data_IF_235989498646
#
_entry.id   IF_235989498646
#
_cell.length_a   1.000
_cell.length_b   1.000
_cell.length_c   1.000
_cell.angle_alpha   90.00
_cell.angle_beta   90.00
_cell.angle_gamma   90.00
#
_symmetry.space_group_name_H-M   'P 1'
#
loop_
_entity.id
_entity.type
_entity.pdbx_description
1 polymer ?
#
# COMPACT_ATOMS: atom_id res chain seq x y z
N UNK A 1 26.21 52.06 62.50
CA UNK A 1 26.66 51.29 61.69
C UNK A 1 25.72 50.16 61.29
N UNK A 2 25.96 50.77 59.80
CA UNK A 2 24.58 50.06 58.75
C UNK A 2 25.19 48.94 58.03
N UNK A 3 24.80 48.05 58.36
CA UNK A 3 25.34 46.24 57.16
C UNK A 3 24.65 47.02 55.43
N UNK A 4 25.31 47.23 54.53
CA UNK A 4 24.75 46.89 53.57
C UNK A 4 24.77 45.59 53.25
N UNK A 5 23.97 45.37 52.34
CA UNK A 5 23.62 43.88 52.26
C UNK A 5 23.52 43.96 50.52
N UNK A 6 24.66 43.44 49.94
CA UNK A 6 24.71 43.27 48.13
C UNK A 6 24.29 42.06 48.20
N UNK A 7 23.33 42.56 47.04
CA UNK A 7 22.66 41.13 46.74
C UNK A 7 22.89 41.07 44.85
N UNK A 8 23.57 39.69 44.86
CA UNK A 8 24.20 39.48 43.52
C UNK A 8 22.80 39.33 42.62
N UNK A 9 23.07 39.75 41.75
CA UNK A 9 22.26 39.40 40.57
C UNK A 9 22.44 38.15 39.39
N UNK A 10 22.18 37.29 39.71
CA UNK A 10 22.30 36.45 38.28
C UNK A 10 21.82 36.38 37.31
N UNK A 11 22.59 36.35 36.46
CA UNK A 11 22.24 36.40 34.73
C UNK A 11 21.83 34.94 34.69
N UNK A 12 21.23 35.02 33.65
CA UNK A 12 20.60 33.79 33.27
C UNK A 12 21.66 33.14 32.08
N UNK A 13 22.05 32.21 32.23
CA UNK A 13 23.31 31.14 31.27
C UNK A 13 22.30 30.98 30.01
N UNK A 14 22.28 31.99 29.07
CA UNK A 14 21.49 31.67 27.08
C UNK A 14 22.61 30.65 27.09
N UNK A 15 22.18 29.28 26.96
CA UNK A 15 21.82 28.13 26.45
C UNK A 15 22.18 28.49 24.84
N UNK A 16 22.90 28.79 23.89
CA UNK A 16 23.27 28.22 22.50
C UNK A 16 22.48 26.47 22.23
N UNK A 17 21.37 26.59 21.58
CA UNK A 17 20.98 25.46 21.68
C UNK A 17 21.65 24.63 20.01
N UNK A 18 21.98 23.64 20.28
CA UNK A 18 23.22 23.02 19.16
C UNK A 18 22.56 23.30 17.78
N UNK A 19 23.37 23.18 16.83
CA UNK A 19 23.19 23.75 15.56
C UNK A 19 22.25 22.40 15.21
N UNK A 20 21.10 23.26 14.81
CA UNK A 20 19.95 21.83 13.59
C UNK A 20 20.62 21.41 12.58
N UNK A 21 21.29 19.96 12.64
CA UNK A 21 22.01 19.46 11.22
C UNK A 21 21.05 19.84 10.16
N UNK A 22 22.39 20.01 9.10
CA UNK A 22 21.35 20.46 7.40
C UNK A 22 20.45 19.60 7.20
N UNK A 23 19.69 19.96 6.89
CA UNK A 23 18.40 18.86 7.10
C UNK A 23 18.89 17.56 5.94
N UNK A 24 19.08 16.27 6.38
CA UNK A 24 19.48 15.42 5.68
C UNK A 24 18.49 15.04 4.82
N UNK A 25 18.83 14.69 3.19
CA UNK A 25 18.17 14.75 2.00
C UNK A 25 17.11 13.43 2.61
N UNK A 26 16.00 14.04 2.71
CA UNK A 26 14.62 13.57 3.24
C UNK A 26 14.58 12.24 2.18
N UNK A 27 14.31 12.47 0.76
CA UNK A 27 14.59 11.54 -0.22
C UNK A 27 15.50 10.71 -0.26
N UNK A 28 16.80 10.93 0.20
CA UNK A 28 18.09 9.48 0.13
C UNK A 28 17.75 8.79 1.44
N UNK A 29 17.07 9.72 2.84
CA UNK A 29 16.19 8.49 3.81
C UNK A 29 14.91 7.81 3.42
N UNK A 30 14.33 7.84 2.56
CA UNK A 30 13.32 7.30 1.88
C UNK A 30 13.58 6.13 0.90
N UNK A 31 14.93 6.72 -0.06
CA UNK A 31 15.50 5.36 -0.47
C UNK A 31 16.41 4.46 -0.10
N UNK A 32 16.76 4.56 1.10
CA UNK A 32 17.06 3.83 2.20
C UNK A 32 16.76 3.10 3.06
N UNK A 33 15.30 3.31 3.11
CA UNK A 33 14.44 2.83 3.64
C UNK A 33 13.94 1.59 3.05
N UNK A 34 13.64 1.97 1.36
CA UNK A 34 13.18 0.85 0.42
C UNK A 34 14.37 0.20 0.65
N UNK A 35 15.38 0.58 0.73
CA UNK A 35 16.80 -0.54 0.14
C UNK A 35 17.12 -1.42 1.46
N UNK A 36 16.92 -1.05 2.55
CA UNK A 36 17.03 -1.93 4.13
C UNK A 36 17.03 -3.02 3.82
N UNK A 37 15.30 -3.60 3.69
CA UNK A 37 15.39 -5.15 3.38
C UNK A 37 16.11 -5.77 2.69
N UNK A 38 16.83 -5.35 1.54
CA UNK A 38 17.36 -6.01 0.72
C UNK A 38 18.82 -6.64 1.59
N UNK A 39 19.40 -5.66 2.84
CA UNK A 39 20.71 -5.89 3.43
C UNK A 39 20.24 -6.36 5.13
N UNK A 40 19.17 -6.24 5.42
CA UNK A 40 19.13 -5.98 6.87
C UNK A 40 18.24 -7.18 7.08
N UNK A 41 18.44 -8.36 7.95
CA UNK A 41 17.85 -9.43 8.36
C UNK A 41 16.99 -8.84 9.41
N UNK A 42 15.61 -9.68 9.95
CA UNK A 42 15.20 -9.37 11.55
C UNK A 42 13.87 -10.51 11.77
N UNK A 43 13.57 -10.46 13.00
CA UNK A 43 12.78 -10.70 13.29
C UNK A 43 11.81 -10.42 14.34
N UNK A 44 10.41 -10.15 13.95
CA UNK A 44 9.55 -9.53 14.52
C UNK A 44 8.08 -9.66 14.99
N UNK A 45 7.60 -8.88 15.80
CA UNK A 45 6.15 -9.04 15.53
C UNK A 45 5.45 -7.56 15.15
N UNK A 46 4.22 -7.62 14.38
CA UNK A 46 3.52 -6.50 13.67
C UNK A 46 2.10 -6.46 13.77
N UNK A 47 1.91 -5.11 14.55
CA UNK A 47 0.74 -5.39 14.64
C UNK A 47 0.23 -4.42 13.51
N UNK A 48 -1.11 -4.65 12.38
CA UNK A 48 -1.79 -4.04 11.45
C UNK A 48 -3.08 -3.83 11.75
N UNK A 49 -3.54 -2.44 11.65
CA UNK A 49 -4.64 -1.91 11.76
C UNK A 49 -5.24 -1.64 10.83
N UNK A 50 -6.29 -1.78 9.91
CA UNK A 50 -7.19 -1.36 8.97
C UNK A 50 -8.43 -0.44 9.23
N UNK A 51 -8.60 0.69 9.22
CA UNK A 51 -9.89 1.30 9.39
C UNK A 51 -10.82 1.48 8.29
N UNK A 52 -11.93 0.55 8.07
CA UNK A 52 -13.18 0.71 7.08
C UNK A 52 -14.26 1.26 7.64
N UNK A 53 -15.31 1.84 6.90
CA UNK A 53 -16.24 2.62 7.64
C UNK A 53 -17.09 1.92 8.40
N UNK A 54 -17.29 0.75 8.53
CA UNK A 54 -18.32 -0.17 9.67
C UNK A 54 -17.48 -0.18 10.93
N UNK A 55 -16.31 -1.31 10.83
CA UNK A 55 -15.08 -1.90 11.21
C UNK A 55 -13.77 -1.34 11.03
N UNK A 56 -13.12 -2.04 12.37
CA UNK A 56 -11.86 -1.43 12.31
C UNK A 56 -11.01 -2.83 12.26
N UNK A 57 -10.38 -3.32 11.65
CA UNK A 57 -10.01 -5.01 11.59
C UNK A 57 -8.40 -4.85 11.77
N UNK A 58 -7.81 -5.45 13.29
CA UNK A 58 -6.69 -5.45 13.53
C UNK A 58 -5.83 -6.52 13.60
N UNK A 59 -4.95 -7.08 13.11
CA UNK A 59 -3.97 -8.41 12.57
C UNK A 59 -2.83 -8.47 13.80
N UNK A 60 -2.20 -9.59 13.96
CA UNK A 60 -0.77 -9.71 14.82
C UNK A 60 -0.26 -10.49 13.74
N UNK A 61 0.87 -10.70 13.21
CA UNK A 61 2.09 -11.22 13.02
C UNK A 61 3.39 -11.34 13.30
N UNK A 62 3.64 -12.26 13.15
CA UNK A 62 5.33 -12.96 13.58
C UNK A 62 5.62 -12.70 12.09
N UNK A 63 7.07 -11.99 12.14
CA UNK A 63 7.99 -11.66 10.72
C UNK A 63 9.07 -11.98 10.78
N UNK A 64 9.46 -13.11 9.88
CA UNK A 64 10.50 -13.43 9.89
C UNK A 64 11.02 -13.26 8.58
N UNK A 65 12.02 -12.22 8.29
CA UNK A 65 12.89 -11.56 7.23
C UNK A 65 14.05 -12.15 7.02
N UNK A 66 14.53 -12.71 6.29
CA UNK A 66 16.04 -12.74 5.74
C UNK A 66 16.40 -12.06 4.74
N UNK A 67 17.51 -11.22 4.56
CA UNK A 67 17.71 -10.63 3.14
C UNK A 67 18.32 -11.62 2.17
N UNK A 68 18.28 -10.97 0.70
CA UNK A 68 17.79 -10.03 0.11
C UNK A 68 16.22 -10.33 -0.25
N UNK A 69 15.12 -10.91 0.03
CA UNK A 69 14.27 -11.29 -0.29
C UNK A 69 13.52 -12.62 0.33
N UNK A 70 13.74 -12.91 1.03
CA UNK A 70 12.99 -14.44 1.77
C UNK A 70 12.84 -13.46 3.18
N UNK A 71 10.90 -13.92 2.95
CA UNK A 71 9.92 -13.23 4.52
C UNK A 71 8.89 -14.26 4.84
N UNK A 72 8.71 -14.76 5.59
CA UNK A 72 8.01 -15.45 6.27
C UNK A 72 7.12 -14.59 7.21
N UNK A 73 5.40 -14.50 7.04
CA UNK A 73 4.56 -14.26 8.26
C UNK A 73 3.63 -15.32 8.51
N UNK A 74 3.56 -14.93 9.56
CA UNK A 74 2.54 -15.84 10.97
C UNK A 74 1.42 -15.36 11.20
N UNK A 75 0.31 -15.43 10.98
CA UNK A 75 -1.18 -14.48 11.89
C UNK A 75 -1.15 -15.10 13.43
N UNK A 76 -0.59 -14.48 14.22
CA UNK A 76 -1.16 -14.82 15.80
C UNK A 76 -2.27 -14.16 16.28
N UNK A 77 -2.81 -13.67 15.47
CA UNK A 77 -4.23 -12.74 15.72
C UNK A 77 -5.04 -12.05 14.36
N UNK A 78 -6.48 -12.24 13.90
CA UNK A 78 -7.58 -12.59 15.33
C UNK A 78 -7.49 -14.20 15.42
N UNK A 79 -8.58 -14.85 15.89
CA UNK A 79 -8.59 -15.89 15.99
C UNK A 79 -8.72 -16.78 14.88
N UNK A 80 -9.72 -16.36 14.04
CA UNK A 80 -9.84 -16.44 12.45
C UNK A 80 -8.68 -17.19 11.74
N UNK A 81 -7.93 -16.19 11.86
CA UNK A 81 -6.52 -16.10 11.19
C UNK A 81 -5.35 -16.93 11.57
N UNK A 82 -5.31 -17.22 13.09
CA UNK A 82 -4.35 -17.66 13.48
C UNK A 82 -4.03 -19.22 13.09
N UNK A 83 -2.14 -19.43 13.29
CA UNK A 83 -1.45 -20.38 12.44
C UNK A 83 -1.64 -20.11 10.55
N UNK A 84 -2.39 -19.34 10.15
CA UNK A 84 -1.79 -18.90 8.82
C UNK A 84 -0.95 -18.38 8.62
N UNK A 85 0.04 -18.90 7.62
CA UNK A 85 1.42 -17.83 6.90
C UNK A 85 1.49 -17.71 5.58
N UNK A 86 2.23 -17.15 4.92
CA UNK A 86 3.20 -16.83 3.84
C UNK A 86 4.03 -16.77 3.79
N UNK A 87 4.98 -17.27 2.98
CA UNK A 87 6.20 -17.67 2.68
C UNK A 87 6.62 -16.40 1.42
N UNK A 88 7.12 -15.47 1.22
CA UNK A 88 7.90 -14.99 0.15
C UNK A 88 9.70 -15.72 -0.50
N UNK A 89 9.34 -15.77 -1.55
CA UNK A 89 10.87 -15.84 -1.90
C UNK A 89 10.90 -15.58 -3.22
N UNK A 90 12.10 -13.73 -2.95
CA UNK A 90 11.85 -13.50 -4.47
C UNK A 90 10.23 -12.85 -4.40
N UNK A 91 9.97 -12.69 -5.81
CA UNK A 91 8.68 -12.55 -6.40
C UNK A 91 7.43 -13.79 -6.12
N UNK A 92 7.25 -14.70 -5.60
CA UNK A 92 6.82 -16.16 -5.41
C UNK A 92 6.54 -15.78 -4.25
N UNK A 93 4.75 -15.93 -3.85
CA UNK A 93 4.33 -16.20 -2.50
C UNK A 93 3.55 -17.58 -2.34
N UNK A 94 4.01 -18.39 -0.92
CA UNK A 94 3.07 -19.51 -1.06
C UNK A 94 2.05 -19.33 0.33
N UNK A 95 1.35 -19.19 0.35
CA UNK A 95 0.07 -18.83 1.66
C UNK A 95 -0.28 -20.25 1.78
N UNK A 96 -0.17 -20.38 3.09
CA UNK A 96 -0.79 -21.72 3.59
C UNK A 96 -1.87 -21.09 4.65
N UNK A 97 -3.38 -22.17 4.53
CA UNK A 97 -4.16 -22.25 5.60
C UNK A 97 -4.23 -23.03 6.19
N UNK A 98 -3.56 -23.61 7.23
CA UNK A 98 -3.84 -24.92 8.23
C UNK A 98 -5.33 -25.49 8.58
N UNK A 99 -6.15 -24.74 8.18
CA UNK A 99 -7.43 -24.55 8.86
C UNK A 99 -8.62 -25.35 8.39
N UNK A 100 -8.30 -24.39 6.69
CA UNK A 100 -8.91 -25.27 5.61
C UNK A 100 -8.37 -25.95 4.75
N UNK A 101 -6.62 -26.50 5.29
CA UNK A 101 -6.16 -27.48 4.43
C UNK A 101 -5.63 -27.31 2.91
N UNK A 102 -5.51 -25.71 2.95
CA UNK A 102 -5.38 -24.81 1.39
C UNK A 102 -3.73 -24.56 1.56
N UNK A 103 -3.44 -24.69 0.31
CA UNK A 103 -2.13 -24.31 -0.03
C UNK A 103 -2.43 -23.12 -1.39
N UNK A 104 -2.30 -21.94 -1.52
CA UNK A 104 -1.86 -21.15 -2.59
C UNK A 104 -0.98 -20.55 -3.02
N UNK A 105 -0.31 -20.54 -4.19
CA UNK A 105 0.83 -20.14 -4.40
C UNK A 105 0.61 -18.54 -5.77
N UNK A 106 0.73 -18.05 -5.41
CA UNK A 106 0.75 -16.63 -6.36
C UNK A 106 2.16 -15.83 -6.77
N UNK A 107 2.16 -15.54 -8.01
CA UNK A 107 3.71 -14.83 -8.24
C UNK A 107 3.07 -12.80 -8.21
N UNK A 108 3.54 -12.63 -7.07
CA UNK A 108 3.63 -11.44 -7.30
C UNK A 108 3.68 -10.60 -5.88
N UNK A 109 5.06 -10.22 -5.03
CA UNK A 109 5.37 -10.02 -3.94
C UNK A 109 4.43 -8.90 -3.16
N UNK A 110 4.30 -8.94 -2.00
CA UNK A 110 3.21 -8.33 -1.11
C UNK A 110 4.31 -7.89 -0.23
N UNK A 111 5.76 -7.06 -0.46
CA UNK A 111 6.70 -6.83 0.43
C UNK A 111 6.09 -6.00 1.48
N UNK A 112 5.97 -6.20 2.44
CA UNK A 112 5.68 -5.64 3.45
C UNK A 112 6.48 -4.50 3.97
N UNK A 113 7.10 -4.55 3.53
CA UNK A 113 8.83 -2.89 3.94
C UNK A 113 8.52 -2.79 2.46
N UNK A 114 7.91 -2.70 1.20
CA UNK A 114 7.24 -1.69 0.51
C UNK A 114 6.32 -1.08 0.69
N UNK A 115 6.64 0.59 0.65
CA UNK A 115 5.78 1.82 1.30
C UNK A 115 4.51 1.34 1.02
N UNK A 116 4.44 0.80 -0.25
CA UNK A 116 3.00 0.20 -0.76
C UNK A 116 3.14 -0.65 -1.58
N UNK A 117 2.09 -1.97 -1.96
CA UNK A 117 1.87 -3.10 -3.00
C UNK A 117 2.78 -2.63 -4.43
N UNK A 118 2.19 -1.75 -4.82
CA UNK A 118 2.21 -1.52 -6.33
C UNK A 118 3.30 0.26 -6.27
N UNK A 119 4.44 0.41 -5.43
CA UNK A 119 5.01 1.57 -5.19
C UNK A 119 5.86 2.30 -6.57
N UNK A 120 5.81 2.45 -7.40
CA UNK A 120 6.32 3.05 -8.56
C UNK A 120 7.63 4.26 -7.88
N UNK A 121 8.14 3.77 -7.68
CA UNK A 121 9.25 4.51 -6.77
C UNK A 121 10.16 5.84 -7.53
N UNK A 122 9.59 6.08 -8.92
CA UNK A 122 10.02 6.95 -10.01
C UNK A 122 8.61 8.21 -9.60
N UNK A 123 7.67 7.56 -9.78
CA UNK A 123 6.27 7.84 -9.86
C UNK A 123 6.44 8.75 -7.96
N UNK A 124 6.70 7.88 -7.37
CA UNK A 124 6.89 8.09 -5.58
C UNK A 124 7.88 9.73 -5.61
N UNK A 125 8.68 9.29 -5.86
CA UNK A 125 10.09 10.46 -6.34
C UNK A 125 9.83 12.07 -7.15
N UNK A 126 8.84 11.66 -7.78
CA UNK A 126 8.05 13.26 -8.76
C UNK A 126 6.94 13.44 -8.14
N UNK A 127 6.17 13.01 -7.78
CA UNK A 127 4.50 13.10 -7.13
C UNK A 127 5.05 13.41 -5.77
N UNK A 128 5.85 12.79 -4.37
CA UNK A 128 5.71 13.21 -3.53
C UNK A 128 6.91 13.90 -2.74
N UNK A 129 7.08 14.90 -1.75
CA UNK A 129 8.00 15.30 -1.42
C UNK A 129 7.70 15.12 0.01
N UNK A 130 9.54 14.34 0.53
CA UNK A 130 9.63 13.63 1.78
C UNK A 130 9.95 14.80 2.85
N UNK A 131 8.76 14.83 4.15
CA UNK A 131 9.44 15.85 5.07
C UNK A 131 9.79 14.82 6.58
N UNK A 132 10.89 15.39 6.34
CA UNK A 132 11.55 14.76 7.73
C UNK A 132 10.50 15.37 9.13
N UNK A 133 10.39 14.94 10.26
CA UNK A 133 10.01 15.02 11.32
C UNK A 133 10.79 14.99 12.39
N UNK A 134 10.87 14.78 14.07
CA UNK A 134 11.14 14.10 15.14
C UNK A 134 11.31 12.87 14.97
N UNK A 135 12.45 12.58 15.54
CA UNK A 135 13.01 11.14 15.98
C UNK A 135 11.75 10.67 17.79
N UNK A 136 11.20 9.54 17.19
CA UNK A 136 9.91 8.65 17.92
C UNK A 136 10.87 6.90 18.43
N UNK A 137 10.43 6.68 19.39
CA UNK A 137 10.93 5.53 19.67
C UNK A 137 9.66 4.66 19.24
N UNK A 138 10.33 3.40 18.58
CA UNK A 138 9.76 1.84 17.83
C UNK A 138 10.05 1.01 18.08
N UNK A 139 9.46 0.33 18.81
CA UNK A 139 9.80 -1.28 19.65
C UNK A 139 11.04 -1.04 20.06
N UNK A 140 11.58 0.11 21.38
CA UNK A 140 12.33 0.47 21.77
C UNK A 140 13.64 1.36 21.31
N UNK A 141 13.12 1.08 19.76
CA UNK A 141 14.93 1.88 19.07
C UNK A 141 14.07 3.64 18.38
N UNK A 142 15.12 4.13 18.29
CA UNK A 142 14.64 5.54 18.11
C UNK A 142 14.75 5.49 16.42
N UNK A 143 14.09 6.26 15.91
CA UNK A 143 13.01 6.16 14.67
C UNK A 143 12.57 7.83 14.17
N UNK A 144 13.67 8.08 13.10
CA UNK A 144 13.24 9.45 12.66
C UNK A 144 11.87 9.35 11.65
N UNK A 145 11.10 9.90 12.07
CA UNK A 145 9.65 9.77 11.32
C UNK A 145 9.77 11.13 9.83
N UNK A 146 9.03 10.51 8.65
CA UNK A 146 9.01 11.08 7.56
C UNK A 146 7.80 10.65 7.12
N UNK A 147 7.39 12.46 6.53
CA UNK A 147 5.84 12.33 5.65
C UNK A 147 5.75 12.38 4.55
N UNK A 148 5.44 11.42 3.76
CA UNK A 148 5.32 11.89 2.45
C UNK A 148 3.73 12.68 1.75
N UNK A 149 4.46 13.82 1.45
CA UNK A 149 3.53 14.55 1.06
C UNK A 149 2.72 15.06 -0.40
N UNK A 150 1.94 14.92 -0.78
CA UNK A 150 1.65 15.01 -2.42
C UNK A 150 1.92 16.29 -2.89
N UNK A 151 2.18 16.40 -3.75
CA UNK A 151 3.07 17.93 -4.24
C UNK A 151 2.06 18.63 -4.90
N UNK A 152 1.14 17.97 -5.51
CA UNK A 152 0.44 18.82 -6.43
C UNK A 152 -1.07 19.17 -5.09
N UNK A 153 -1.50 18.52 -3.92
CA UNK A 153 -3.19 18.75 -3.04
C UNK A 153 -1.80 19.23 -1.71
N UNK A 154 -0.75 18.82 -1.53
CA UNK A 154 -0.31 19.24 0.05
C UNK A 154 -0.54 18.11 1.09
N UNK A 155 -1.38 17.45 0.56
CA UNK A 155 -2.01 16.41 1.59
C UNK A 155 -1.08 15.20 1.92
N UNK A 156 -0.83 14.87 3.28
CA UNK A 156 -0.24 13.65 3.70
C UNK A 156 -0.67 12.61 3.44
N UNK A 157 -0.23 11.20 2.41
CA UNK A 157 -0.43 10.48 2.11
C UNK A 157 -0.10 9.10 2.99
N UNK A 158 1.15 9.59 3.64
CA UNK A 158 1.94 8.60 4.61
C UNK A 158 2.47 8.97 5.46
N UNK A 159 3.16 8.49 6.58
CA UNK A 159 3.91 8.38 7.71
C UNK A 159 4.78 7.29 7.64
N UNK A 160 5.94 7.22 7.87
CA UNK A 160 6.95 6.42 7.99
C UNK A 160 7.88 6.48 9.60
N UNK A 161 8.21 5.69 10.13
CA UNK A 161 9.13 5.74 10.97
C UNK A 161 10.25 5.02 10.22
N UNK A 162 11.73 5.35 10.50
CA UNK A 162 12.92 4.69 9.52
C UNK A 162 13.72 4.55 11.26
N UNK A 163 14.11 3.09 10.89
CA UNK A 163 15.42 3.31 12.46
C UNK A 163 16.36 3.91 11.87
N UNK A 164 17.01 4.63 12.94
CA UNK A 164 17.77 5.16 12.64
C UNK A 164 19.56 4.66 12.30
N UNK A 165 19.48 3.36 12.74
CA UNK A 165 20.79 2.69 12.35
C UNK A 165 20.32 1.89 11.51
N UNK A 166 19.33 0.82 10.88
CA UNK A 166 19.21 -0.31 10.31
C UNK A 166 18.65 -0.05 8.19
N UNK A 167 17.75 1.80 8.76
CA UNK A 167 17.31 2.10 8.04
C UNK A 167 15.90 1.45 7.55
N UNK A 168 15.64 0.43 8.05
CA UNK A 168 14.01 -0.25 8.54
C UNK A 168 12.92 0.49 8.83
N UNK A 169 12.00 0.39 8.33
CA UNK A 169 10.37 0.79 8.35
C UNK A 169 10.14 -0.11 9.85
N UNK A 170 9.92 0.52 10.90
CA UNK A 170 9.66 0.18 12.16
C UNK A 170 7.78 0.26 12.26
N UNK A 171 7.56 1.67 11.49
CA UNK A 171 6.16 2.21 11.14
C UNK A 171 6.10 2.65 9.97
N UNK A 172 4.24 2.28 10.33
CA UNK A 172 3.83 3.07 8.66
C UNK A 172 2.45 3.31 8.98
N UNK A 173 2.12 4.97 8.55
CA UNK A 173 0.84 4.95 8.40
C UNK A 173 0.36 5.42 7.08
N UNK A 174 -0.82 5.50 6.68
CA UNK A 174 -1.87 5.70 5.44
C UNK A 174 -2.90 6.50 5.59
N UNK A 175 -2.87 7.89 5.26
CA UNK A 175 -3.79 8.46 5.37
C UNK A 175 -4.91 8.54 4.12
N UNK A 176 -6.43 9.20 4.93
CA UNK A 176 -7.14 9.00 3.34
C UNK A 176 -7.30 11.19 2.83
N UNK A 177 -8.25 11.25 1.93
CA UNK A 177 -7.52 12.59 1.25
C UNK A 177 -7.80 13.30 2.50
N UNK A 178 -9.11 13.05 3.21
CA UNK A 178 -9.43 13.74 4.47
C UNK A 178 -8.46 14.14 5.30
N UNK A 179 -7.45 13.55 5.66
CA UNK A 179 -6.64 13.30 6.77
C UNK A 179 -6.89 12.27 8.00
N UNK A 180 -7.44 11.30 7.82
CA UNK A 180 -8.06 10.40 8.80
C UNK A 180 -7.22 9.35 8.46
N UNK A 181 -6.79 8.33 9.24
CA UNK A 181 -6.32 7.46 9.25
C UNK A 181 -6.40 6.19 8.18
N UNK A 182 -6.55 5.60 7.50
CA UNK A 182 -6.84 4.85 6.31
C UNK A 182 -6.33 3.17 7.30
N UNK A 183 -4.68 2.83 7.64
CA UNK A 183 -4.30 2.14 8.09
C UNK A 183 -3.17 2.42 8.79
N UNK A 184 -2.57 1.63 10.22
CA UNK A 184 -1.33 1.69 10.34
C UNK A 184 -0.89 0.41 10.68
N UNK A 185 0.90 0.00 10.19
CA UNK A 185 1.29 -1.13 10.79
C UNK A 185 2.56 -0.63 11.49
N UNK A 186 2.77 -1.33 12.50
CA UNK A 186 3.63 -1.16 13.44
C UNK A 186 4.39 -2.10 14.62
N UNK A 187 5.99 -2.22 14.29
CA UNK A 187 6.33 -3.74 14.97
C UNK A 187 6.46 -3.25 16.70
N UNK A 188 5.87 -4.24 17.68
CA UNK A 188 5.61 -4.23 18.86
C UNK A 188 7.46 -4.36 19.15
N UNK A 189 7.53 -5.24 18.76
CA UNK A 189 9.46 -5.90 19.04
C UNK A 189 9.90 -6.23 17.72
N UNK A 190 11.36 -6.07 17.29
CA UNK A 190 11.97 -6.43 16.40
C UNK A 190 13.44 -6.47 16.96
N UNK A 191 13.98 -7.59 16.19
CA UNK A 191 15.21 -8.11 16.66
C UNK A 191 15.96 -8.17 15.50
N UNK A 192 17.30 -7.36 14.69
CA UNK A 192 17.94 -7.84 13.79
C UNK A 192 18.85 -9.07 14.20
N UNK A 193 19.06 -9.69 13.14
CA UNK A 193 19.52 -11.03 12.94
C UNK A 193 19.91 -11.63 11.79
N UNK A 194 21.06 -12.15 11.42
CA UNK A 194 21.31 -13.19 10.18
C UNK A 194 21.57 -14.39 10.49
N UNK A 195 20.78 -14.56 11.83
CA UNK A 195 20.59 -16.30 12.52
C UNK A 195 19.27 -16.77 12.18
N UNK A 196 18.66 -16.75 10.82
CA UNK A 196 16.76 -17.11 10.84
C UNK A 196 17.45 -18.71 10.14
N UNK A 197 16.74 -20.15 10.24
CA UNK A 197 17.46 -21.59 10.21
C UNK A 197 16.06 -20.93 8.63
N UNK A 198 17.10 -21.61 7.61
CA UNK A 198 16.62 -21.80 6.01
C UNK A 198 15.29 -22.58 5.79
N UNK A 199 15.26 -23.70 7.21
CA UNK A 199 14.19 -24.45 7.03
C UNK A 199 12.57 -23.77 7.34
N UNK A 200 12.68 -22.37 7.74
CA UNK A 200 11.81 -21.28 8.46
C UNK A 200 11.00 -21.07 7.05
N UNK A 201 11.90 -20.97 5.79
CA UNK A 201 11.75 -20.66 4.29
C UNK A 201 10.98 -21.52 3.38
N UNK A 202 10.49 -23.13 4.25
CA UNK A 202 10.58 -23.68 3.30
C UNK A 202 8.88 -23.89 3.20
N UNK A 203 8.77 -23.54 1.24
CA UNK A 203 7.66 -23.61 0.76
C UNK A 203 7.17 -24.68 -0.09
N UNK A 204 7.18 -25.74 0.75
CA UNK A 204 6.55 -27.35 0.43
C UNK A 204 5.51 -27.42 1.04
N UNK A 205 4.23 -27.68 0.35
CA UNK A 205 3.17 -27.62 0.27
C UNK A 205 2.51 -29.14 1.80
N UNK A 206 2.12 -28.87 2.40
CA UNK A 206 1.82 -30.03 3.27
C UNK A 206 1.16 -31.47 2.95
N UNK A 207 1.29 -32.12 3.66
CA UNK A 207 0.39 -33.57 2.85
C UNK A 207 -0.83 -33.19 3.06
N UNK A 208 -1.51 -33.46 2.24
CA UNK A 208 -3.35 -33.28 2.01
C UNK A 208 -3.61 -31.93 2.17
N UNK A 209 -3.11 -30.92 1.94
CA UNK A 209 -3.73 -29.63 1.31
C UNK A 209 -3.68 -30.02 -0.18
N UNK A 210 -5.00 -29.43 -0.14
CA UNK A 210 -5.32 -28.55 -1.76
C UNK A 210 -4.35 -27.22 -2.03
N UNK A 211 -3.79 -27.91 -3.17
CA UNK A 211 -3.34 -26.66 -4.00
C UNK A 211 -4.16 -25.71 -4.70
N UNK A 212 -4.83 -24.64 -4.49
CA UNK A 212 -5.27 -23.58 -5.16
C UNK A 212 -4.74 -22.36 -5.65
N UNK A 213 -4.67 -22.30 -6.87
CA UNK A 213 -4.01 -21.22 -7.70
C UNK A 213 -4.48 -20.13 -7.50
N UNK A 214 -3.63 -19.58 -6.74
CA UNK A 214 -3.61 -18.09 -6.74
C UNK A 214 -3.64 -17.01 -7.75
N UNK A 215 -4.78 -15.79 -7.65
CA UNK A 215 -4.58 -14.74 -8.88
C UNK A 215 -2.98 -15.24 -9.22
N UNK A 216 -2.45 -15.38 -10.19
CA UNK A 216 -1.49 -14.30 -10.85
C UNK A 216 -1.92 -13.45 -11.06
N UNK A 217 -1.76 -11.99 -10.63
CA UNK A 217 -1.90 -10.97 -11.09
C UNK A 217 -0.93 -11.01 -12.65
N UNK A 218 -1.61 -11.05 -14.08
CA UNK A 218 -1.16 -11.69 -15.21
C UNK A 218 -0.04 -10.46 -14.86
N UNK A 219 0.79 -11.11 -16.09
CA UNK A 219 2.11 -10.29 -16.51
C UNK A 219 1.49 -8.76 -17.19
N UNK A 220 1.23 -8.04 -16.30
CA UNK A 220 0.44 -6.92 -16.80
C UNK A 220 1.62 -6.48 -17.25
N UNK A 221 1.31 -5.70 -18.75
CA UNK A 221 2.02 -5.70 -20.05
C UNK A 221 2.57 -4.09 -19.87
N UNK A 222 3.94 -3.74 -19.97
CA UNK A 222 3.74 -2.19 -20.15
C UNK A 222 3.57 -1.90 -21.15
N UNK A 223 3.59 -2.67 -22.37
CA UNK A 223 2.92 -2.56 -23.58
C UNK A 223 1.57 -2.02 -24.21
N UNK A 224 1.27 -1.32 -23.38
CA UNK A 224 -0.57 -1.00 -23.62
C UNK A 224 -1.26 -1.13 -24.68
N UNK A 225 -0.51 -0.43 -25.73
CA UNK A 225 -1.03 -0.49 -27.29
C UNK A 225 -1.15 -1.72 -27.70
N UNK A 226 -0.34 -2.49 -27.50
CA UNK A 226 -0.29 -4.06 -27.63
C UNK A 226 -1.69 -4.99 -26.50
N UNK A 227 -1.86 -4.07 -25.46
CA UNK A 227 -2.80 -4.98 -25.05
C UNK A 227 -4.15 -4.55 -25.09
N UNK A 228 -4.12 -2.83 -25.58
CA UNK A 228 -5.40 -2.73 -26.06
C UNK A 228 -5.73 -3.00 -27.51
N UNK A 229 -4.98 -3.43 -28.16
CA UNK A 229 -4.95 -3.98 -29.42
C UNK A 229 -5.51 -5.38 -29.26
N UNK A 230 -5.48 -5.76 -28.56
CA UNK A 230 -5.55 -7.40 -28.09
C UNK A 230 -7.00 -7.45 -27.28
N UNK A 231 -7.73 -6.50 -26.79
CA UNK A 231 -8.71 -6.91 -25.63
C UNK A 231 -9.68 -7.39 -26.58
N UNK A 232 -9.91 -7.34 -27.47
CA UNK A 232 -11.11 -7.70 -28.56
C UNK A 232 -12.58 -7.20 -28.90
N UNK A 233 -12.32 -5.77 -28.13
CA UNK A 233 -13.57 -4.94 -28.45
C UNK A 233 -12.72 -3.61 -28.30
N UNK A 234 -13.39 -2.76 -28.91
CA UNK A 234 -12.68 -1.12 -28.87
C UNK A 234 -12.25 -0.46 -27.36
N UNK A 235 -11.00 -1.13 -26.88
CA UNK A 235 -11.07 -0.33 -25.87
C UNK A 235 -10.66 1.13 -25.04
N UNK A 236 -10.58 1.68 -24.11
CA UNK A 236 -10.66 3.54 -24.23
C UNK A 236 -9.65 3.34 -23.41
N UNK A 237 -9.16 4.46 -23.20
CA UNK A 237 -7.78 4.87 -22.49
C UNK A 237 -8.52 6.08 -21.57
N UNK A 238 -8.64 6.47 -20.33
CA UNK A 238 -8.86 7.61 -20.01
C UNK A 238 -8.35 9.25 -20.43
N UNK A 239 -8.65 10.04 -20.98
CA UNK A 239 -7.92 11.32 -21.50
C UNK A 239 -8.01 12.10 -19.91
N UNK A 240 -8.83 11.97 -19.34
CA UNK A 240 -8.18 13.01 -18.05
C UNK A 240 -7.68 11.68 -16.48
N UNK A 241 -6.65 12.45 -15.90
CA UNK A 241 -6.47 11.28 -15.08
C UNK A 241 -6.47 12.40 -14.01
N UNK A 242 -6.27 12.21 -12.63
CA UNK A 242 -6.02 13.28 -11.65
C UNK A 242 -4.34 13.20 -11.29
N UNK A 243 -3.85 14.43 -11.18
CA UNK A 243 -2.45 15.11 -11.04
C UNK A 243 -1.66 14.20 -10.80
N UNK A 244 -0.51 13.55 -11.34
CA UNK A 244 0.39 12.90 -11.05
C UNK A 244 0.43 11.07 -11.37
N UNK A 245 -1.16 10.67 -11.56
CA UNK A 245 -1.06 9.41 -11.61
C UNK A 245 -0.77 9.31 -13.21
N UNK A 246 -0.06 7.81 -13.57
CA UNK A 246 0.51 7.16 -14.72
C UNK A 246 0.21 5.70 -14.98
N UNK A 247 -0.36 5.60 -16.13
CA UNK A 247 -0.56 4.06 -16.67
C UNK A 247 0.68 3.46 -16.00
N UNK A 248 0.38 2.01 -15.30
CA UNK A 248 1.72 1.68 -14.83
C UNK A 248 1.60 0.01 -15.05
N UNK A 249 0.55 -0.26 -15.92
CA UNK A 249 0.25 -2.03 -16.22
C UNK A 249 -0.98 -1.90 -17.03
N UNK A 250 -1.11 -2.87 -17.82
CA UNK A 250 -2.51 -3.35 -18.24
C UNK A 250 -2.25 -4.83 -18.30
N UNK A 251 -3.72 -5.60 -18.69
CA UNK A 251 -3.86 -7.01 -18.50
C UNK A 251 -5.19 -7.35 -19.12
N UNK A 252 -5.24 -8.02 -20.14
CA UNK A 252 -6.20 -9.03 -20.71
C UNK A 252 -6.64 -10.54 -20.47
N UNK A 253 -7.56 -10.56 -19.48
CA UNK A 253 -7.99 -11.69 -19.25
C UNK A 253 -9.30 -12.40 -19.88
N UNK A 254 -9.56 -13.60 -20.15
CA UNK A 254 -10.33 -14.14 -20.49
C UNK A 254 -10.64 -15.10 -19.65
N UNK A 255 -12.30 -15.47 -19.19
CA UNK A 255 -13.26 -16.37 -18.59
C UNK A 255 -14.82 -16.86 -19.11
N UNK A 256 -14.87 -18.03 -19.50
CA UNK A 256 -15.79 -18.60 -20.53
C UNK A 256 -16.47 -17.35 -21.35
N UNK A 257 -15.33 -17.07 -21.82
CA UNK A 257 -15.71 -16.41 -23.45
C UNK A 257 -16.40 -14.55 -22.67
N UNK A 258 -16.19 -14.37 -21.85
CA UNK A 258 -16.02 -12.91 -21.06
C UNK A 258 -14.67 -12.52 -21.54
N UNK A 259 -14.27 -11.23 -21.58
CA UNK A 259 -13.30 -10.98 -22.34
C UNK A 259 -13.31 -9.66 -21.23
N UNK A 260 -12.02 -9.16 -20.86
CA UNK A 260 -11.99 -8.04 -19.90
C UNK A 260 -10.71 -7.65 -19.88
N UNK A 261 -10.38 -6.31 -20.04
CA UNK A 261 -9.34 -5.60 -20.01
C UNK A 261 -9.20 -4.77 -18.58
N UNK A 262 -7.75 -5.32 -17.89
CA UNK A 262 -7.69 -4.16 -16.59
C UNK A 262 -6.43 -3.45 -16.82
N UNK A 263 -6.81 -1.72 -16.87
CA UNK A 263 -5.79 -0.92 -17.27
C UNK A 263 -5.49 -0.60 -15.26
N UNK A 264 -4.21 -0.10 -15.09
CA UNK A 264 -3.58 -0.03 -13.55
C UNK A 264 -3.20 1.25 -13.45
N UNK A 265 -3.37 2.38 -12.82
CA UNK A 265 -2.86 3.77 -12.54
C UNK A 265 -2.44 3.97 -11.45
N UNK A 266 -1.13 4.53 -11.55
CA UNK A 266 -0.54 4.98 -9.70
C UNK A 266 -0.25 6.24 -10.02
N UNK A 267 0.02 7.14 -9.10
CA UNK A 267 1.00 7.97 -8.56
C UNK A 267 1.70 7.67 -7.82
N UNK A 268 2.32 6.60 -7.61
CA UNK A 268 3.38 6.23 -6.64
C UNK A 268 2.99 5.61 -5.01
N UNK A 269 1.75 5.93 -4.73
CA UNK A 269 1.26 5.53 -3.91
C UNK A 269 0.09 5.10 -3.15
N UNK A 270 -0.82 5.75 -4.15
CA UNK A 270 -2.43 5.22 -4.47
C UNK A 270 -2.48 4.76 -6.04
N UNK A 271 -3.38 3.63 -6.02
CA UNK A 271 -3.81 3.09 -7.00
C UNK A 271 -5.04 3.36 -7.72
N UNK A 272 -5.13 3.29 -8.83
CA UNK A 272 -6.74 3.41 -9.69
C UNK A 272 -6.55 1.90 -10.87
N UNK A 273 -7.79 1.27 -10.81
CA UNK A 273 -7.91 0.17 -11.30
C UNK A 273 -9.74 0.57 -12.79
N UNK A 274 -8.91 0.92 -13.55
CA UNK A 274 -10.06 0.65 -15.18
C UNK A 274 -10.15 -0.91 -15.12
N UNK A 275 -11.58 -1.15 -15.10
CA UNK A 275 -11.84 -2.38 -15.54
C UNK A 275 -12.79 -1.97 -16.91
N UNK A 276 -12.74 -2.69 -17.86
CA UNK A 276 -13.70 -2.91 -19.26
C UNK A 276 -13.71 -3.96 -19.34
N UNK A 277 -15.16 -4.67 -19.70
CA UNK A 277 -15.40 -5.93 -19.90
C UNK A 277 -16.76 -5.87 -21.02
N UNK A 278 -17.17 -6.98 -22.15
CA UNK A 278 -18.13 -6.95 -22.41
C UNK A 278 -19.19 -8.16 -21.95
N UNK A 279 -19.78 -7.82 -20.59
CA UNK A 279 -20.40 -8.54 -19.91
C UNK A 279 -21.64 -8.16 -20.16
N UNK A 280 -22.56 -9.37 -20.24
CA UNK A 280 -24.12 -7.93 -20.15
C UNK A 280 -24.66 -8.40 -18.54
N UNK A 281 -23.77 -9.35 -17.56
CA UNK A 281 -23.98 -9.20 -16.11
C UNK A 281 -24.22 -8.20 -15.43
N UNK A 282 -25.07 -7.59 -14.57
CA UNK A 282 -24.94 -6.86 -13.67
C UNK A 282 -23.69 -6.66 -12.77
N UNK A 283 -22.67 -5.22 -12.09
CA UNK A 283 -22.03 -5.38 -11.37
C UNK A 283 -22.20 -6.32 -10.24
N UNK A 284 -21.17 -7.56 -9.91
CA UNK A 284 -21.93 -7.96 -8.13
C UNK A 284 -21.09 -6.84 -7.45
N UNK A 285 -21.57 -6.15 -6.24
CA UNK A 285 -20.98 -5.96 -5.26
C UNK A 285 -20.76 -6.25 -3.79
N UNK A 286 -21.09 -7.60 -4.04
CA UNK A 286 -20.72 -8.93 -2.70
C UNK A 286 -21.66 -8.11 -1.36
N UNK A 287 -23.09 -8.15 -2.32
CA UNK A 287 -23.93 -8.50 -1.32
C UNK A 287 -24.42 -6.47 -0.74
N UNK A 288 -23.48 -5.86 -0.61
CA UNK A 288 -24.00 -4.88 -0.52
C UNK A 288 -24.34 -3.92 -2.08
N UNK A 289 -25.64 -3.00 -0.86
CA UNK A 289 -26.50 -2.02 -1.92
C UNK A 289 -25.61 -1.03 -2.10
N UNK A 290 -25.42 -0.94 -3.84
CA UNK A 290 -24.79 0.08 -4.05
C UNK A 290 -26.06 1.93 -4.56
N UNK A 291 -25.11 2.73 -4.57
CA UNK A 291 -26.01 4.02 -4.56
C UNK A 291 -25.76 4.20 -5.84
N UNK A 292 -26.50 4.95 -6.05
CA UNK A 292 -26.92 5.47 -7.40
C UNK A 292 -25.99 7.01 -7.98
N UNK A 293 -25.46 7.55 -9.20
CA UNK A 293 -25.03 8.79 -9.40
C UNK A 293 -25.15 9.00 -11.18
N UNK A 294 -25.43 9.92 -11.43
CA UNK A 294 -25.66 10.43 -12.61
C UNK A 294 -24.68 11.46 -13.22
N UNK A 295 -23.79 10.79 -14.38
CA UNK A 295 -23.47 12.42 -15.14
C UNK A 295 -23.61 11.58 -16.64
N UNK A 296 -23.52 13.38 -17.56
CA UNK A 296 -23.41 13.38 -18.97
C UNK A 296 -24.51 12.35 -19.37
N UNK A 297 -25.72 11.80 -18.31
CA UNK A 297 -26.74 11.46 -19.78
C UNK A 297 -26.79 9.83 -18.97
N UNK A 298 -25.48 9.10 -18.26
CA UNK A 298 -26.07 7.90 -18.01
C UNK A 298 -25.73 7.70 -16.32
N UNK A 299 -26.20 6.88 -16.45
CA UNK A 299 -26.77 6.15 -14.90
C UNK A 299 -25.56 5.08 -14.66
N UNK A 300 -24.97 5.68 -13.18
CA UNK A 300 -23.72 4.19 -12.82
C UNK A 300 -24.61 4.56 -10.97
N UNK A 301 -23.62 2.92 -10.74
CA UNK A 301 -23.52 3.08 -9.45
C UNK A 301 -22.27 2.91 -8.72
N UNK A 302 -22.23 3.44 -7.74
CA UNK A 302 -21.43 3.09 -6.75
C UNK A 302 -21.26 2.62 -5.20
N UNK A 303 -20.17 2.17 -4.77
CA UNK A 303 -19.94 1.22 -3.43
C UNK A 303 -18.75 1.95 -2.80
N UNK A 304 -19.07 2.59 -1.34
CA UNK A 304 -17.71 2.96 -0.68
C UNK A 304 -17.41 2.09 0.27
N UNK A 305 -15.89 1.63 0.35
CA UNK A 305 -15.58 0.84 1.64
C UNK A 305 -14.04 1.38 1.72
N UNK A 306 -14.72 1.96 3.40
CA UNK A 306 -13.48 3.22 3.87
C UNK A 306 -13.01 4.13 2.60
N UNK A 307 -11.60 3.84 2.48
CA UNK A 307 -10.77 5.11 1.00
C UNK A 307 -11.53 4.51 0.01
N UNK A 308 -11.55 3.06 -0.21
CA UNK A 308 -11.56 2.64 -1.99
C UNK A 308 -13.50 2.94 -2.33
N UNK A 309 -13.58 3.81 -3.35
CA UNK A 309 -14.98 3.33 -3.95
C UNK A 309 -14.48 3.23 -5.44
N UNK A 310 -15.60 2.27 -5.13
CA UNK A 310 -15.89 1.81 -6.77
C UNK A 310 -17.41 2.05 -7.60
N UNK A 311 -17.25 2.79 -8.78
CA UNK A 311 -17.75 3.80 -9.43
C UNK A 311 -18.10 2.69 -10.65
N UNK A 312 -19.03 1.99 -11.49
CA UNK A 312 -19.68 1.29 -12.47
C UNK A 312 -20.73 1.98 -13.22
N UNK A 313 -20.14 1.50 -14.70
CA UNK A 313 -21.45 2.44 -15.47
C UNK A 313 -21.30 1.29 -16.76
N UNK A 314 -22.48 1.60 -17.76
CA UNK A 314 -22.25 0.69 -18.99
C UNK A 314 -22.24 2.13 -20.06
N UNK A 315 -21.44 1.62 -21.15
CA UNK A 315 -21.21 2.67 -22.12
C UNK A 315 -20.78 1.42 -23.46
N UNK A 316 -21.94 1.86 -24.60
CA UNK A 316 -21.71 1.41 -26.16
C UNK A 316 -21.80 -0.07 -25.87
N UNK A 317 -22.12 -1.24 -24.95
CA UNK A 317 -22.18 -2.14 -24.50
C UNK A 317 -21.01 -3.04 -23.94
N UNK A 318 -20.53 -2.08 -23.64
CA UNK A 318 -18.93 -2.42 -22.63
C UNK A 318 -19.64 -1.87 -20.98
N UNK A 319 -19.34 -3.01 -19.94
CA UNK A 319 -19.48 -2.71 -18.56
C UNK A 319 -18.23 -2.14 -18.19
N UNK A 320 -17.83 -0.81 -17.35
CA UNK A 320 -16.89 -0.26 -16.91
C UNK A 320 -16.81 -0.08 -15.51
N UNK A 321 -15.77 -0.45 -14.62
CA UNK A 321 -15.44 -0.39 -13.13
C UNK A 321 -14.43 0.42 -13.10
N UNK A 322 -14.47 1.24 -12.18
CA UNK A 322 -13.43 2.50 -11.54
C UNK A 322 -13.22 2.09 -10.39
N UNK A 323 -12.04 1.53 -9.51
CA UNK A 323 -11.80 0.80 -8.08
C UNK A 323 -10.32 1.72 -7.61
N UNK A 324 -10.60 3.02 -6.73
CA UNK A 324 -9.29 3.30 -6.33
C UNK A 324 -9.75 4.14 -5.26
N UNK A 325 -8.56 4.81 -4.56
CA UNK A 325 -8.55 5.88 -3.49
C UNK A 325 -8.70 6.44 -3.47
N UNK A 326 -10.40 7.13 -4.43
CA UNK A 326 -10.19 8.69 -5.08
C UNK A 326 -11.96 8.68 -4.58
N UNK A 327 -11.67 10.22 -4.51
CA UNK A 327 -13.02 11.00 -4.24
C UNK A 327 -14.20 10.36 -5.46
N UNK A 328 -15.52 10.50 -5.11
CA UNK A 328 -16.84 10.24 -6.22
C UNK A 328 -16.81 11.22 -6.79
N UNK A 329 -16.42 12.39 -7.13
CA UNK A 329 -16.07 13.21 -8.09
C UNK A 329 -15.13 13.39 -9.03
N UNK A 330 -13.88 12.64 -8.26
CA UNK A 330 -12.54 12.37 -9.03
C UNK A 330 -12.88 11.14 -9.96
N UNK A 331 -13.40 9.99 -9.50
CA UNK A 331 -14.01 8.81 -10.28
C UNK A 331 -15.33 9.23 -11.44
N UNK A 332 -15.82 10.29 -11.25
CA UNK A 332 -16.91 10.59 -12.19
C UNK A 332 -15.86 11.66 -13.05
N UNK A 333 -14.88 12.45 -12.84
CA UNK A 333 -14.61 13.13 -14.29
C UNK A 333 -13.46 12.25 -14.58
N UNK A 334 -13.03 11.25 -14.69
CA UNK A 334 -12.29 10.10 -14.89
C UNK A 334 -13.05 9.44 -15.96
N UNK A 335 -14.47 8.72 -15.32
CA UNK A 335 -15.45 8.09 -16.08
C UNK A 335 -16.20 9.17 -17.37
N UNK A 336 -16.41 10.33 -17.19
CA UNK A 336 -16.93 11.24 -18.47
C UNK A 336 -15.63 11.38 -19.45
N UNK A 337 -14.11 11.13 -18.76
CA UNK A 337 -13.29 11.11 -20.24
C UNK A 337 -12.96 9.91 -21.28
N UNK A 338 -13.54 8.37 -20.50
CA UNK A 338 -13.92 7.83 -21.09
C UNK A 338 -14.83 7.65 -21.94
N UNK A 339 -16.03 8.15 -21.83
CA UNK A 339 -16.94 8.28 -22.79
C UNK A 339 -16.42 8.94 -24.48
N UNK A 340 -16.34 8.18 -25.16
CA UNK A 340 -16.08 8.72 -26.85
C UNK A 340 -16.43 10.02 -26.90
#
# INVERSE_FOLDING_TARGET
>A
MAFAIATAASFPEVTLAAPTPAPADSNALVRAALEAPRHVSYVGQIQTIRWGMRNANATIQRVEHLAPSSTRRTFLAPEALYGEYDITLGTTTTKIDPKQHRAMISENPSSDNAITMNTNIVLLAANYRAVVGPVEIVAGRPATTVSLVNRFTGERMMRLWIDNSTKVVLAKEAYHQDGSLAWRSRFDEIRFTGEIPSGVFATAIPQGFQEVEGRRFGDMSDDLQRTLDEAGFKAVNPRYLPDGFKIIGAENSSFRGLRNLHLLYSDGIRTLSLFENNADSEPDFGGVKPSTTHFEGHDAEYVKDGPTTLLTWREHGLAFALIGDLDLKKLTAIAISVIP
#
